data_IF_521941918735
#
_entry.id   IF_521941918735
#
_cell.length_a   1.000
_cell.length_b   1.000
_cell.length_c   1.000
_cell.angle_alpha   90.00
_cell.angle_beta   90.00
_cell.angle_gamma   90.00
#
_symmetry.space_group_name_H-M   'P 1'
#
loop_
_entity.id
_entity.type
_entity.pdbx_description
1 polymer ?
#
# COMPACT_ATOMS: atom_id res chain seq x y z
N UNK A 1 -18.46 8.49 2.07
CA UNK A 1 -16.93 8.97 2.17
C UNK A 1 -16.97 7.05 3.18
N UNK A 2 -16.50 6.25 2.70
CA UNK A 2 -17.27 4.51 2.76
C UNK A 2 -15.39 4.50 3.30
N UNK A 3 -15.87 4.17 5.36
CA UNK A 3 -14.12 3.57 5.82
C UNK A 3 -12.85 3.90 5.43
N UNK A 4 -12.17 4.58 5.85
CA UNK A 4 -11.24 5.32 6.72
C UNK A 4 -9.73 4.13 6.09
N UNK A 5 -9.94 3.60 4.55
CA UNK A 5 -8.60 2.97 4.40
C UNK A 5 -8.11 3.86 3.07
N UNK A 6 -6.83 3.47 3.04
CA UNK A 6 -5.93 4.15 1.61
C UNK A 6 -5.25 3.57 0.74
N UNK A 7 -5.70 3.48 -0.54
CA UNK A 7 -5.05 1.91 -1.26
C UNK A 7 -3.65 3.18 -1.79
N UNK A 8 -2.73 2.41 -1.89
CA UNK A 8 -1.81 2.35 -2.58
C UNK A 8 -1.00 1.40 -3.89
N UNK A 9 -0.87 2.22 -5.00
CA UNK A 9 -0.79 1.46 -6.30
C UNK A 9 0.54 1.54 -6.71
N UNK A 10 1.46 0.56 -7.05
CA UNK A 10 2.70 0.55 -7.69
C UNK A 10 2.72 -0.27 -9.17
N UNK A 11 3.48 0.85 -9.91
CA UNK A 11 3.51 0.10 -11.06
C UNK A 11 4.45 1.28 -12.23
N UNK A 12 4.61 0.96 -13.24
CA UNK A 12 5.45 1.66 -14.05
C UNK A 12 4.72 2.62 -14.60
N UNK A 13 3.29 3.07 -14.43
CA UNK A 13 2.58 4.22 -15.02
C UNK A 13 1.43 4.50 -13.65
N UNK A 14 1.20 5.46 -13.49
CA UNK A 14 -0.26 5.73 -12.60
C UNK A 14 -1.54 5.24 -12.86
N UNK A 15 -2.31 4.72 -12.31
CA UNK A 15 -3.96 4.34 -12.53
C UNK A 15 -4.08 5.70 -12.91
N UNK A 16 -5.26 5.64 -13.75
CA UNK A 16 -6.24 6.94 -14.24
C UNK A 16 -6.66 7.30 -12.82
N UNK A 17 -6.68 8.61 -12.84
CA UNK A 17 -7.10 9.02 -11.53
C UNK A 17 -6.13 8.58 -10.12
N UNK A 18 -5.63 7.82 -10.10
CA UNK A 18 -5.04 7.44 -8.70
C UNK A 18 -3.42 7.81 -8.79
N UNK A 19 -3.01 9.08 -9.53
CA UNK A 19 -1.49 9.51 -9.67
C UNK A 19 -0.95 10.15 -8.05
N UNK A 20 -2.12 10.71 -7.37
CA UNK A 20 -1.35 10.68 -5.85
C UNK A 20 -1.14 9.82 -5.18
N UNK A 21 -1.52 8.46 -5.13
CA UNK A 21 -1.46 7.55 -4.28
C UNK A 21 -0.74 6.11 -4.60
N UNK A 22 0.49 6.45 -6.06
CA UNK A 22 1.19 5.56 -6.59
C UNK A 22 2.41 5.75 -6.80
N UNK A 23 3.32 4.83 -6.17
CA UNK A 23 4.73 4.62 -6.42
C UNK A 23 5.31 4.18 -7.73
N UNK A 24 6.31 4.27 -8.10
CA UNK A 24 6.58 4.10 -9.08
C UNK A 24 7.67 2.80 -9.03
N UNK A 25 7.75 2.06 -10.03
CA UNK A 25 8.53 0.77 -10.11
C UNK A 25 9.66 0.24 -10.82
N UNK A 26 10.58 -0.27 -11.11
CA UNK A 26 11.46 -0.28 -12.37
C UNK A 26 11.62 -1.44 -13.13
N UNK A 27 11.09 -1.38 -14.25
CA UNK A 27 11.27 -2.30 -15.35
C UNK A 27 12.26 -3.16 -15.26
N UNK A 28 11.79 -4.99 -14.66
CA UNK A 28 12.74 -5.98 -14.90
C UNK A 28 13.38 -5.74 -13.60
N UNK A 29 13.15 -5.40 -12.83
CA UNK A 29 13.33 -5.57 -11.04
C UNK A 29 11.89 -5.97 -10.11
N UNK A 30 12.79 -6.60 -9.23
CA UNK A 30 12.17 -6.81 -8.01
C UNK A 30 11.99 -5.89 -7.27
N UNK A 31 10.76 -5.47 -6.37
CA UNK A 31 10.91 -4.93 -5.26
C UNK A 31 10.02 -5.41 -3.92
N UNK A 32 10.04 -4.30 -2.86
CA UNK A 32 9.72 -5.10 -1.66
C UNK A 32 8.74 -3.85 -0.99
N UNK A 33 7.85 -3.79 -0.05
CA UNK A 33 7.63 -2.60 0.61
C UNK A 33 8.22 -2.79 1.99
N UNK A 34 7.83 -1.84 2.63
CA UNK A 34 8.79 -1.85 4.20
C UNK A 34 7.34 -0.66 5.18
N UNK A 35 6.47 -0.92 5.65
CA UNK A 35 5.61 -0.38 6.47
C UNK A 35 6.43 0.06 7.59
N UNK A 36 6.15 1.29 7.90
CA UNK A 36 6.83 2.56 9.02
C UNK A 36 5.30 2.85 9.71
N UNK A 37 5.19 2.45 10.68
CA UNK A 37 4.55 3.31 11.51
C UNK A 37 4.82 4.18 12.72
N UNK A 38 4.15 5.28 12.66
CA UNK A 38 4.40 5.72 14.53
C UNK A 38 3.42 6.20 15.14
N UNK A 39 4.18 5.24 16.61
CA UNK A 39 2.96 4.99 17.42
C UNK A 39 1.79 4.73 17.14
N UNK A 40 2.12 3.22 17.00
CA UNK A 40 0.86 2.27 16.65
C UNK A 40 0.06 2.13 17.62
N UNK A 41 -1.07 1.15 17.64
CA UNK A 41 -1.83 1.17 18.50
C UNK A 41 -1.59 -0.07 18.82
N UNK A 42 -2.20 -0.73 19.87
CA UNK A 42 -2.42 -2.23 20.50
C UNK A 42 -2.47 -3.37 19.72
N UNK A 43 -3.32 -3.36 18.71
CA UNK A 43 -4.02 -3.98 17.28
C UNK A 43 -2.56 -4.51 16.72
N UNK A 44 -1.84 -3.67 16.26
CA UNK A 44 -0.72 -4.13 15.99
C UNK A 44 0.16 -4.82 16.54
N UNK A 45 0.69 -4.60 17.73
CA UNK A 45 1.37 -5.96 18.80
C UNK A 45 1.03 -7.13 18.85
N UNK A 46 -0.89 -6.89 19.13
CA UNK A 46 -1.73 -7.63 19.27
C UNK A 46 -1.52 -8.90 18.04
N UNK A 47 -1.26 -8.22 17.31
CA UNK A 47 -1.25 -9.37 15.57
C UNK A 47 -2.87 -9.54 15.41
N UNK A 48 -3.86 -8.14 16.12
CA UNK A 48 -5.17 -8.21 15.54
C UNK A 48 -5.89 -7.63 14.02
N UNK A 49 -5.05 -6.59 13.86
CA UNK A 49 -4.67 -6.23 12.36
C UNK A 49 -3.92 -6.07 11.59
N UNK A 50 -3.65 -6.30 10.49
CA UNK A 50 -2.54 -5.72 9.59
C UNK A 50 -3.28 -5.40 8.42
N UNK A 51 -1.98 -4.54 7.50
CA UNK A 51 -2.96 -4.13 6.42
C UNK A 51 -3.01 -5.38 5.76
N UNK A 52 -4.16 -5.45 4.22
CA UNK A 52 -4.01 -6.32 3.36
C UNK A 52 -2.87 -6.43 2.33
N UNK A 53 -3.21 -7.39 1.64
CA UNK A 53 -2.06 -8.28 1.06
C UNK A 53 -1.98 -6.82 -0.11
N UNK A 54 -1.12 -7.43 -1.16
CA UNK A 54 -1.23 -7.07 -2.74
C UNK A 54 -1.70 -7.86 -3.16
N UNK A 55 -2.35 -7.23 -4.16
CA UNK A 55 -3.39 -7.62 -5.23
C UNK A 55 -3.12 -6.82 -6.82
N UNK A 56 -3.16 -8.22 -7.64
CA UNK A 56 -3.01 -7.63 -8.95
C UNK A 56 -3.70 -6.73 -9.40
N UNK A 57 -3.44 -5.07 -9.86
CA UNK A 57 -4.59 -4.43 -10.29
C UNK A 57 -5.01 -5.10 -11.82
N UNK A 58 -5.95 -4.90 -12.22
CA UNK A 58 -6.38 -5.66 -13.75
C UNK A 58 -7.40 -4.27 -15.10
#
# INVERSE_FOLDING_TARGET
>A
MEHGAIDVYFGLNPPAGKASNWVETAPGKGWNVVLRMYGPEKSWFDKTWKPGEFELQK
#
